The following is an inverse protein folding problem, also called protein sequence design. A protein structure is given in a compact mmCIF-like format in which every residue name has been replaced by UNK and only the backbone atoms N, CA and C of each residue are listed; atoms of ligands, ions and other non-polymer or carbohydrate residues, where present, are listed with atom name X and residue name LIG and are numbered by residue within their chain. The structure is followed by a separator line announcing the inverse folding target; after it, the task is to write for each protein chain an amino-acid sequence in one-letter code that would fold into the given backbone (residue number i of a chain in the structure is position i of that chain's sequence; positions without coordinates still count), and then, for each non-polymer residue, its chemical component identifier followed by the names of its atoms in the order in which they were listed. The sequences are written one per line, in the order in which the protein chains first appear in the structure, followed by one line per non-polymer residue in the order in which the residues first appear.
data_IF_721528436392
#
_entry.id   IF_721528436392
#
_cell.length_a   1.000
_cell.length_b   1.000
_cell.length_c   1.000
_cell.angle_alpha   90.00
_cell.angle_beta   90.00
_cell.angle_gamma   90.00
#
_symmetry.space_group_name_H-M   'P 1'
#
loop_
_entity.id
_entity.type
_entity.pdbx_description
1 polymer ?
#
# COMPACT_ATOMS: atom_id res chain seq x y z
N UNK A 1 -6.16 -7.67 7.06
CA UNK A 1 -7.00 -6.63 6.05
C UNK A 1 -6.74 -6.96 4.91
N UNK A 2 -7.34 -6.77 3.76
CA UNK A 2 -7.00 -6.67 2.43
C UNK A 2 -7.87 -5.76 1.70
N UNK A 3 -7.68 -5.00 0.57
CA UNK A 3 -8.64 -4.26 -0.34
C UNK A 3 -9.96 -5.17 -1.03
N UNK A 4 -10.97 -4.78 -0.87
CA UNK A 4 -11.23 -5.50 -1.96
C UNK A 4 -11.26 -4.93 -3.65
N UNK A 5 -11.00 -5.61 -5.09
CA UNK A 5 -11.08 -4.62 -6.18
C UNK A 5 -11.88 -3.50 -6.15
N UNK A 6 -13.35 -3.51 -5.74
CA UNK A 6 -13.99 -2.29 -5.81
C UNK A 6 -13.44 -1.03 -4.68
N UNK A 7 -12.80 -1.08 -3.48
CA UNK A 7 -12.24 -0.47 -2.58
C UNK A 7 -11.12 0.07 -3.44
N UNK A 8 -10.39 -0.95 -4.11
CA UNK A 8 -9.30 -0.24 -4.98
C UNK A 8 -9.21 0.31 -6.14
N UNK A 9 -10.46 0.27 -6.76
CA UNK A 9 -10.78 0.94 -7.59
C UNK A 9 -10.97 2.79 -7.67
N UNK A 10 -11.83 2.73 -6.25
CA UNK A 10 -12.30 4.24 -5.65
C UNK A 10 -10.91 4.88 -5.15
N UNK A 11 -9.79 4.16 -4.77
CA UNK A 11 -8.35 4.86 -4.73
C UNK A 11 -7.13 5.04 -5.75
N UNK A 12 -7.33 4.01 -6.96
CA UNK A 12 -6.36 3.84 -7.52
C UNK A 12 -5.92 5.06 -8.30
N UNK A 13 -6.62 5.90 -8.79
CA UNK A 13 -6.41 7.37 -9.25
C UNK A 13 -5.56 8.49 -8.64
N UNK A 14 -5.92 7.82 -7.03
CA UNK A 14 -4.83 9.14 -5.70
C UNK A 14 -2.93 8.26 -5.66
N UNK A 15 -3.02 6.83 -6.62
CA UNK A 15 -1.73 6.24 -6.45
C UNK A 15 -0.55 6.79 -7.76
N UNK A 16 0.51 6.89 -7.07
CA UNK A 16 1.29 7.17 -7.97
C UNK A 16 0.97 6.42 -9.59
N UNK A 17 1.60 6.73 -10.26
CA UNK A 17 1.63 5.84 -11.88
C UNK A 17 2.88 4.64 -11.80
N UNK A 18 2.53 3.36 -12.17
CA UNK A 18 3.74 2.74 -11.82
C UNK A 18 4.33 2.51 -13.09
N UNK A 19 5.51 2.55 -13.18
CA UNK A 19 6.58 2.35 -13.53
C UNK A 19 6.65 0.69 -14.82
N UNK A 20 6.89 0.94 -15.72
CA UNK A 20 6.56 -0.38 -16.63
C UNK A 20 7.69 -1.80 -15.49
N UNK A 21 8.80 -1.14 -15.37
CA UNK A 21 9.94 -2.34 -14.70
C UNK A 21 9.32 -2.41 -13.30
N UNK A 22 8.43 -1.44 -12.61
CA UNK A 22 8.00 -2.27 -10.95
C UNK A 22 7.45 -3.76 -11.43
N UNK A 23 7.83 -4.48 -10.72
CA UNK A 23 6.92 -5.97 -10.47
C UNK A 23 5.85 -5.64 -9.48
N UNK A 24 6.11 -5.38 -8.20
CA UNK A 24 5.15 -5.19 -7.52
C UNK A 24 4.35 -4.23 -7.20
N UNK A 25 3.07 -4.65 -7.42
CA UNK A 25 1.63 -4.03 -7.88
C UNK A 25 1.51 -2.71 -6.78
N UNK A 26 0.51 -1.64 -7.27
CA UNK A 26 0.37 -0.71 -6.12
C UNK A 26 -0.64 -1.55 -5.07
N UNK A 27 -1.59 -2.30 -4.94
CA UNK A 27 -2.62 -3.13 -4.80
C UNK A 27 -1.57 -4.10 -3.81
N UNK A 28 -0.84 -4.56 -4.17
CA UNK A 28 -0.15 -5.33 -2.91
C UNK A 28 0.59 -4.65 -2.31
N UNK A 29 1.20 -3.51 -2.53
CA UNK A 29 2.09 -2.63 -1.68
C UNK A 29 1.01 -1.81 -0.27
N UNK A 30 -0.17 -1.50 -1.07
CA UNK A 30 -1.56 -1.23 -0.03
C UNK A 30 -1.56 -2.09 0.97
N UNK A 31 -2.21 -3.43 0.47
CA UNK A 31 -2.36 -4.20 1.56
C UNK A 31 -1.46 -5.09 2.23
N UNK A 32 -0.07 -4.93 1.77
CA UNK A 32 1.47 -4.72 2.66
C UNK A 32 1.32 -4.00 4.00
N UNK A 33 0.90 -2.29 3.34
CA UNK A 33 0.93 -1.36 4.63
C UNK A 33 -0.05 -1.28 5.75
N UNK A 34 -1.36 -2.04 5.01
CA UNK A 34 -2.65 -2.46 5.32
C UNK A 34 -2.61 -3.93 6.77
N UNK A 35 -1.45 -4.73 6.40
CA UNK A 35 -1.37 -5.93 7.23
C UNK A 35 -0.19 -5.11 8.34
N UNK A 36 0.87 -4.73 8.00
CA UNK A 36 1.53 -3.89 9.02
C UNK A 36 0.54 -3.16 10.29
N UNK A 37 -0.03 -2.40 9.88
CA UNK A 37 -0.95 -1.02 10.72
C UNK A 37 -1.62 -2.33 11.54
N UNK A 38 -2.29 -3.09 10.87
CA UNK A 38 -3.33 -3.75 11.18
C UNK A 38 -2.83 -4.69 12.46
N UNK A 39 -1.88 -5.71 12.31
CA UNK A 39 -1.57 -6.35 13.42
C UNK A 39 -0.12 -5.37 14.14
N UNK A 40 0.22 -4.56 14.15
CA UNK A 40 1.11 -3.70 14.69
C UNK A 40 2.84 -4.77 14.43
N UNK A 41 3.17 -5.54 13.42
CA UNK A 41 4.28 -6.01 13.85
C UNK A 41 5.62 -5.18 12.90
N UNK A 42 6.78 -6.17 12.88
CA UNK A 42 7.52 -5.29 12.53
C UNK A 42 8.19 -5.44 10.65
N UNK A 43 8.20 -4.30 10.39
CA UNK A 43 8.52 -4.84 8.53
C UNK A 43 9.44 -5.66 8.16
N UNK A 44 10.12 -6.38 9.15
CA UNK A 44 11.06 -7.71 8.85
C UNK A 44 9.65 -9.26 8.88
N UNK A 45 8.96 -8.82 9.62
CA UNK A 45 8.49 -9.74 9.69
C UNK A 45 6.91 -9.92 8.79
N UNK A 46 6.72 -9.14 7.72
CA UNK A 46 6.13 -9.26 6.69
C UNK A 46 5.93 -10.27 6.04
N UNK A 47 5.01 -11.19 5.96
CA UNK A 47 4.90 -12.05 5.03
C UNK A 47 5.10 -12.13 3.84
N UNK A 48 5.88 -13.14 3.23
CA UNK A 48 6.45 -13.04 1.85
C UNK A 48 5.88 -12.89 1.10
N UNK A 49 4.16 -13.37 0.98
CA UNK A 49 2.91 -13.18 0.10
C UNK A 49 2.64 -11.81 -0.54
N UNK A 50 2.97 -10.92 0.28
CA UNK A 50 3.18 -9.47 0.32
C UNK A 50 4.46 -8.76 -0.76
N UNK A 51 5.74 -9.65 -0.93
CA UNK A 51 6.70 -9.24 -1.72
C UNK A 51 7.94 -8.95 -0.52
N UNK A 52 9.14 -8.54 -1.05
CA UNK A 52 10.23 -8.21 -0.22
C UNK A 52 9.88 -6.88 0.31
N UNK A 53 10.23 -7.18 2.39
CA UNK A 53 9.66 -6.21 2.97
C UNK A 53 10.47 -4.65 3.06
N UNK A 54 11.49 -4.94 2.68
CA UNK A 54 11.98 -3.39 1.79
C UNK A 54 11.97 -3.02 1.05
N UNK A 55 11.30 -3.39 -0.06
CA UNK A 55 10.42 -2.77 -1.14
C UNK A 55 9.26 -2.16 -0.84
N UNK A 56 8.70 -2.65 0.26
CA UNK A 56 7.10 -2.22 0.73
C UNK A 56 7.12 -1.07 1.12
N UNK A 57 8.34 -1.15 2.39
CA UNK A 57 8.67 -0.06 3.16
C UNK A 57 9.40 1.02 2.37
N UNK A 58 10.27 0.94 1.73
CA UNK A 58 10.63 2.06 0.67
C UNK A 58 9.59 2.68 0.05
N UNK A 59 8.41 1.96 -0.38
CA UNK A 59 7.54 2.59 -1.35
C UNK A 59 6.51 3.39 -0.37
N UNK A 60 6.25 3.23 0.67
CA UNK A 60 5.36 3.43 1.94
C UNK A 60 5.94 3.92 2.26
N UNK A 61 6.94 4.82 2.92
CA UNK A 61 8.09 5.56 3.33
C UNK A 61 7.76 7.20 1.92
N UNK A 62 8.28 6.42 0.75
CA UNK A 62 7.88 7.20 -0.48
C UNK A 62 6.30 7.96 -0.50
N UNK A 63 5.71 7.28 -0.31
CA UNK A 63 3.83 7.48 -0.66
C UNK A 63 3.59 8.26 0.87
N UNK A 64 3.90 7.96 1.98
CA UNK A 64 3.95 8.87 3.05
C UNK A 64 4.39 9.98 2.86
N UNK A 65 5.91 10.57 2.36
CA UNK A 65 6.15 11.92 2.21
C UNK A 65 5.96 12.62 0.98
N UNK A 66 5.12 11.93 -0.03
CA UNK A 66 4.15 13.12 -0.71
C UNK A 66 3.03 12.94 -0.50
N UNK A 67 2.33 12.56 0.27
CA UNK A 67 0.59 13.05 0.95
C UNK A 67 -0.12 11.74 0.44
N UNK A 68 0.16 10.97 -0.18
CA UNK A 68 -0.63 9.56 -1.37
C UNK A 68 -1.75 8.61 0.37
N UNK A 69 -0.62 8.43 0.93
CA UNK A 69 -1.03 7.72 2.02
C UNK A 69 -2.47 8.54 2.76
N UNK A 70 -2.26 9.72 3.09
CA UNK A 70 -3.06 10.45 3.83
C UNK A 70 -4.12 10.72 2.54
N UNK A 71 -4.22 10.60 1.50
CA UNK A 71 -5.04 10.80 0.58
C UNK A 71 -5.98 9.69 0.23
N UNK A 72 -5.17 8.64 0.49
CA UNK A 72 -5.65 7.39 0.10
C UNK A 72 -6.57 6.79 1.52
N UNK A 73 -6.14 7.19 2.46
CA UNK A 73 -6.98 6.47 3.40
C UNK A 73 -8.08 7.36 4.32
N UNK A 74 -7.95 8.94 3.90
CA UNK A 74 -9.01 9.59 3.81
C UNK A 74 -10.34 9.50 2.81
N UNK A 75 -9.88 8.98 1.52
CA UNK A 75 -10.92 8.70 0.49
C UNK A 75 -11.89 7.17 1.49
N UNK A 76 -10.72 6.51 1.67
CA UNK A 76 -11.51 4.95 2.51
C UNK A 76 -12.11 5.38 3.43
N UNK A 77 -12.30 6.22 4.47
CA UNK A 77 -12.79 6.09 5.31
C UNK A 77 -14.18 7.20 5.10
N UNK A 78 -14.52 7.66 4.20
CA UNK A 78 -15.40 8.55 3.68
C UNK A 78 -16.73 8.00 3.36
N UNK A 79 -16.36 6.49 3.17
CA UNK A 79 -17.48 5.24 2.77
C UNK A 79 -17.44 4.38 3.82
#
# INVERSE_FOLDING_TARGET
MQLTAEQFKQIEGLLPRQRGNVRLGNLQVLNAILHVAANGCKWRALPERYGNWHTVYTRMMRWSKAGVLDRVFEQLQRQ
#
